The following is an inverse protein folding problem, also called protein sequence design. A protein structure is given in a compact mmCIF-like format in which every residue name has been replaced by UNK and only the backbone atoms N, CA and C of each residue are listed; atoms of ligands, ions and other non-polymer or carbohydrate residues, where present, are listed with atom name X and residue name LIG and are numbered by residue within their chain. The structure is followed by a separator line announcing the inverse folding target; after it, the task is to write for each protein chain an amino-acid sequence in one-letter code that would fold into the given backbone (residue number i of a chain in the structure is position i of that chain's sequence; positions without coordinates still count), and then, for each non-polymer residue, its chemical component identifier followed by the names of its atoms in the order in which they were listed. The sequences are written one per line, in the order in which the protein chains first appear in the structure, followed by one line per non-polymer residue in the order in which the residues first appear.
data_IF_100661081232
#
_entry.id   IF_100661081232
#
_cell.length_a   1.000
_cell.length_b   1.000
_cell.length_c   1.000
_cell.angle_alpha   90.00
_cell.angle_beta   90.00
_cell.angle_gamma   90.00
#
_symmetry.space_group_name_H-M   'P 1'
#
loop_
_entity.id
_entity.type
_entity.pdbx_description
1 polymer ?
#
# COMPACT_ATOMS: atom_id res chain seq x y z
N UNK A 1 -11.99 -4.48 -72.78
CA UNK A 1 -11.66 -2.56 -72.53
C UNK A 1 -12.70 -2.54 -71.26
N UNK A 2 -13.94 -3.41 -71.45
CA UNK A 2 -15.00 -3.16 -70.13
C UNK A 2 -13.70 -3.77 -68.43
N UNK A 3 -13.18 -4.90 -68.60
CA UNK A 3 -12.86 -5.22 -67.64
C UNK A 3 -11.45 -4.53 -66.83
N UNK A 4 -10.75 -3.70 -67.65
CA UNK A 4 -9.86 -2.68 -67.27
C UNK A 4 -10.47 -1.53 -66.79
N UNK A 5 -11.52 -1.04 -67.22
CA UNK A 5 -12.19 0.12 -65.89
C UNK A 5 -12.88 -0.43 -64.81
N UNK A 6 -13.35 -1.57 -64.62
CA UNK A 6 -13.94 -2.00 -63.00
C UNK A 6 -12.35 -2.22 -62.40
N UNK A 7 -11.15 -3.03 -63.00
CA UNK A 7 -10.13 -2.83 -61.86
C UNK A 7 -9.55 -1.36 -62.01
N UNK A 8 -9.69 -0.62 -62.39
CA UNK A 8 -9.05 0.83 -62.17
C UNK A 8 -10.42 1.30 -60.94
N UNK A 9 -11.21 0.51 -61.55
CA UNK A 9 -12.56 1.22 -60.48
C UNK A 9 -12.59 0.84 -58.73
N UNK A 10 -11.52 -0.63 -59.07
CA UNK A 10 -11.46 -0.98 -57.54
C UNK A 10 -10.17 -0.67 -57.34
N UNK A 11 -9.21 -0.72 -57.87
CA UNK A 11 -7.94 0.46 -57.35
C UNK A 11 -7.91 2.04 -56.51
N UNK A 12 -9.29 2.66 -56.91
CA UNK A 12 -9.54 3.74 -56.53
C UNK A 12 -10.15 3.52 -55.58
N UNK A 13 -11.24 2.82 -55.31
CA UNK A 13 -11.75 2.11 -53.79
C UNK A 13 -11.03 1.83 -52.98
N UNK A 14 -10.27 0.74 -52.97
CA UNK A 14 -8.84 0.41 -52.17
C UNK A 14 -8.36 1.66 -51.70
N UNK A 15 -7.59 2.40 -52.66
CA UNK A 15 -7.00 4.08 -52.12
C UNK A 15 -7.56 5.06 -51.22
N UNK A 16 -8.89 4.95 -51.74
CA UNK A 16 -9.74 5.65 -50.99
C UNK A 16 -10.08 4.68 -49.05
N UNK A 17 -10.51 3.54 -49.25
CA UNK A 17 -10.64 2.98 -47.65
C UNK A 17 -9.25 3.47 -47.13
N UNK A 18 -7.80 2.96 -48.19
CA UNK A 18 -6.73 2.83 -47.01
C UNK A 18 -6.73 4.59 -46.44
N UNK A 19 -6.96 5.65 -47.45
CA UNK A 19 -6.95 6.82 -46.89
C UNK A 19 -7.79 7.07 -45.78
N UNK A 20 -8.79 6.69 -45.43
CA UNK A 20 -10.03 6.66 -44.82
C UNK A 20 -9.55 6.16 -43.50
N UNK A 21 -9.13 4.78 -43.80
CA UNK A 21 -8.24 4.33 -42.27
C UNK A 21 -7.07 4.74 -41.93
N UNK A 22 -6.43 5.40 -42.06
CA UNK A 22 -5.55 6.45 -42.15
C UNK A 22 -5.82 7.15 -41.17
N UNK A 23 -6.72 8.42 -41.83
CA UNK A 23 -7.24 9.46 -41.20
C UNK A 23 -7.95 9.12 -40.24
N UNK A 24 -9.05 8.33 -40.05
CA UNK A 24 -9.12 7.58 -38.83
C UNK A 24 -8.65 7.13 -37.85
N UNK A 25 -7.19 6.75 -37.65
CA UNK A 25 -6.31 6.67 -37.80
C UNK A 25 -5.42 7.62 -36.37
N UNK A 26 -5.26 8.94 -37.24
CA UNK A 26 -4.98 10.00 -36.72
C UNK A 26 -5.80 10.78 -36.28
N UNK A 27 -6.89 10.75 -36.12
CA UNK A 27 -8.48 11.38 -35.44
C UNK A 27 -8.18 10.85 -34.20
N UNK A 28 -8.02 9.35 -34.14
CA UNK A 28 -8.25 8.32 -32.73
C UNK A 28 -6.63 9.14 -32.16
N UNK A 29 -5.30 9.22 -33.10
CA UNK A 29 -4.00 9.31 -31.73
C UNK A 29 -4.71 10.75 -31.15
N UNK A 30 -5.30 12.07 -32.08
CA UNK A 30 -5.46 13.60 -31.24
C UNK A 30 -6.37 13.08 -29.90
N UNK A 31 -7.50 12.58 -30.17
CA UNK A 31 -8.60 12.14 -29.41
C UNK A 31 -7.91 11.96 -27.72
N UNK A 32 -6.88 10.60 -28.41
CA UNK A 32 -6.18 9.91 -26.96
C UNK A 32 -5.57 11.15 -26.51
N UNK A 33 -4.70 11.92 -27.15
CA UNK A 33 -3.84 12.90 -26.49
C UNK A 33 -4.35 14.02 -25.78
N UNK A 34 -5.46 14.21 -26.59
CA UNK A 34 -6.40 15.64 -26.25
C UNK A 34 -6.80 14.95 -24.43
N UNK A 35 -7.48 14.20 -24.49
CA UNK A 35 -8.13 13.36 -22.90
C UNK A 35 -6.51 13.54 -21.76
N UNK A 36 -5.44 13.39 -22.26
CA UNK A 36 -4.34 13.10 -21.25
C UNK A 36 -3.64 14.26 -21.13
N UNK A 37 -3.80 15.83 -21.62
CA UNK A 37 -3.66 16.91 -21.16
C UNK A 37 -4.04 18.03 -20.66
N UNK A 38 -5.46 17.64 -20.00
CA UNK A 38 -6.79 18.20 -19.24
C UNK A 38 -6.92 18.08 -17.92
N UNK A 39 -5.70 18.02 -16.97
CA UNK A 39 -5.88 18.03 -15.70
C UNK A 39 -4.93 19.31 -15.34
N UNK A 40 -5.86 20.43 -15.10
CA UNK A 40 -5.64 21.36 -14.59
C UNK A 40 -5.78 21.33 -12.86
N UNK A 41 -4.43 21.36 -12.20
CA UNK A 41 -4.65 21.20 -10.54
C UNK A 41 -5.41 22.12 -10.05
N UNK A 42 -6.73 22.01 -9.64
CA UNK A 42 -7.26 22.96 -8.93
C UNK A 42 -6.75 22.73 -7.23
N UNK A 43 -5.95 23.80 -7.08
CA UNK A 43 -5.74 24.43 -5.93
C UNK A 43 -6.74 24.98 -4.71
N UNK A 44 -7.58 23.93 -4.36
CA UNK A 44 -8.09 24.08 -3.08
C UNK A 44 -7.57 24.49 -1.43
N UNK A 45 -7.98 26.10 -1.11
CA UNK A 45 -7.25 26.73 -0.35
C UNK A 45 -7.93 25.72 0.89
N UNK A 46 -6.91 25.11 1.71
CA UNK A 46 -7.27 23.88 2.47
C UNK A 46 -7.75 24.71 3.84
N UNK A 47 -9.26 24.50 4.28
CA UNK A 47 -9.43 25.03 5.46
C UNK A 47 -9.43 23.94 6.54
N UNK A 48 -8.49 24.64 7.52
CA UNK A 48 -8.04 23.53 8.39
C UNK A 48 -9.42 23.16 9.41
N UNK A 49 -9.49 21.38 9.32
CA UNK A 49 -11.15 20.80 9.55
C UNK A 49 -10.66 21.54 11.21
N UNK A 50 -12.26 21.75 11.55
CA UNK A 50 -12.48 21.99 13.40
C UNK A 50 -11.78 21.17 13.88
N UNK A 51 -11.98 20.27 14.00
CA UNK A 51 -10.98 18.89 14.87
C UNK A 51 -10.12 17.88 14.30
N UNK A 52 -8.80 18.05 14.48
CA UNK A 52 -7.57 17.09 13.94
C UNK A 52 -6.80 16.85 15.07
N UNK A 53 -6.79 15.49 15.14
CA UNK A 53 -6.00 15.19 16.08
C UNK A 53 -4.45 14.55 15.70
N UNK A 54 -3.82 14.77 16.18
CA UNK A 54 -2.31 13.83 15.71
C UNK A 54 -1.74 12.94 17.46
N UNK A 55 -1.04 12.01 17.42
CA UNK A 55 -0.75 11.48 18.21
C UNK A 55 1.04 10.70 18.10
N UNK A 56 1.92 11.21 19.05
CA UNK A 56 3.21 10.83 19.12
C UNK A 56 3.64 10.22 20.34
N UNK A 57 4.45 9.30 20.45
CA UNK A 57 5.13 8.74 19.19
C UNK A 57 3.79 8.11 19.00
N UNK A 58 3.50 6.89 17.91
CA UNK A 58 2.44 6.07 17.27
C UNK A 58 2.71 4.86 18.17
N UNK A 59 3.94 4.53 18.21
CA UNK A 59 4.56 2.68 19.32
C UNK A 59 5.04 2.98 20.45
N UNK A 60 4.86 2.34 21.27
CA UNK A 60 6.04 2.43 21.94
C UNK A 60 5.92 0.95 22.58
N UNK A 61 8.19 0.39 22.70
CA UNK A 61 8.36 -0.63 23.05
C UNK A 61 8.83 -0.93 24.35
N UNK A 62 8.13 -1.75 24.98
CA UNK A 62 8.66 -1.52 26.49
C UNK A 62 9.53 -3.19 26.76
N UNK A 63 10.12 -2.86 28.11
CA UNK A 63 10.70 -3.95 28.20
C UNK A 63 9.62 -4.26 29.89
N UNK A 64 8.62 -5.18 30.12
CA UNK A 64 7.82 -5.73 31.31
C UNK A 64 8.35 -6.80 32.14
N UNK A 65 8.84 -6.02 33.84
CA UNK A 65 9.67 -7.12 34.32
C UNK A 65 8.25 -7.60 35.62
N UNK A 66 8.44 -8.60 35.79
CA UNK A 66 7.49 -8.92 37.06
C UNK A 66 7.40 -8.03 38.10
N UNK A 67 6.33 -7.75 39.12
CA UNK A 67 6.14 -6.55 40.29
C UNK A 67 6.61 -5.15 39.48
N UNK A 68 7.18 -4.71 38.58
CA UNK A 68 7.30 -3.38 38.23
C UNK A 68 5.96 -2.60 37.84
N UNK A 69 6.65 -1.31 38.10
CA UNK A 69 5.68 0.09 38.18
C UNK A 69 6.65 0.84 37.29
N UNK A 70 6.49 1.29 35.75
CA UNK A 70 6.82 2.20 34.50
C UNK A 70 5.56 2.98 34.14
N UNK A 71 5.97 4.49 34.64
CA UNK A 71 5.36 5.58 33.83
C UNK A 71 5.77 5.76 32.80
N UNK A 72 4.89 6.26 31.21
CA UNK A 72 5.71 6.16 29.89
C UNK A 72 4.31 7.67 30.20
N UNK A 73 5.13 8.91 28.77
CA UNK A 73 4.55 9.62 27.87
C UNK A 73 3.86 9.37 26.62
N UNK A 74 3.22 9.55 26.29
CA UNK A 74 2.70 10.32 25.00
C UNK A 74 1.84 12.14 24.38
N UNK A 75 1.85 12.28 23.54
CA UNK A 75 1.42 13.64 23.00
C UNK A 75 0.09 13.45 22.10
N UNK A 76 -1.06 14.41 22.70
CA UNK A 76 -1.97 14.49 22.02
C UNK A 76 -1.99 16.26 21.40
N UNK A 77 -2.01 16.28 19.88
CA UNK A 77 -1.93 17.64 19.76
C UNK A 77 -2.99 17.66 18.73
N UNK A 78 -3.56 19.00 19.13
CA UNK A 78 -4.59 19.16 18.17
C UNK A 78 -4.26 20.33 17.18
N UNK A 79 -4.28 19.97 16.44
CA UNK A 79 -3.96 20.84 14.86
C UNK A 79 -5.25 21.32 14.11
N UNK A 80 -6.33 20.99 14.52
CA UNK A 80 -7.66 21.82 14.33
C UNK A 80 -7.60 23.44 14.34
N UNK A 81 -8.31 23.78 14.14
CA UNK A 81 -9.22 25.15 14.48
C UNK A 81 -10.03 25.51 15.36
N UNK A 82 -10.26 24.26 16.37
CA UNK A 82 -11.35 24.10 17.79
C UNK A 82 -10.65 23.67 18.56
N UNK A 83 -10.70 24.05 20.14
CA UNK A 83 -10.53 22.77 21.19
C UNK A 83 -11.59 21.71 21.50
N UNK A 84 -11.10 20.98 21.56
CA UNK A 84 -12.04 19.32 22.06
C UNK A 84 -11.42 18.57 23.13
N UNK A 85 -12.71 17.83 23.72
CA UNK A 85 -12.04 16.91 25.09
C UNK A 85 -11.91 15.57 24.18
N UNK A 86 -11.18 14.97 25.03
CA UNK A 86 -10.99 13.47 24.37
C UNK A 86 -10.53 12.55 25.53
N UNK A 87 -10.90 11.34 25.04
CA UNK A 87 -11.04 9.90 26.29
C UNK A 87 -9.73 9.16 25.81
N UNK A 88 -9.02 8.60 27.32
CA UNK A 88 -7.85 8.09 26.61
C UNK A 88 -8.09 6.38 27.38
N UNK A 89 -8.30 5.24 26.96
CA UNK A 89 -8.43 4.00 27.32
C UNK A 89 -7.25 2.71 26.74
N UNK A 90 -7.07 2.05 27.56
CA UNK A 90 -6.10 0.78 26.81
C UNK A 90 -7.72 -0.56 26.43
N UNK A 91 -6.74 -1.10 24.83
CA UNK A 91 -7.74 -2.55 24.62
C UNK A 91 -6.60 -3.32 24.47
N UNK A 92 -6.71 -4.65 24.34
CA UNK A 92 -5.93 -5.16 23.32
C UNK A 92 -5.62 -4.89 21.83
N UNK A 93 -4.93 -5.65 21.89
CA UNK A 93 -3.89 -5.43 20.53
C UNK A 93 -3.59 -6.29 19.54
N UNK A 94 -4.65 -7.40 18.88
CA UNK A 94 -3.81 -8.81 17.86
C UNK A 94 -4.22 -8.77 16.80
N UNK A 95 -4.15 -9.56 16.26
CA UNK A 95 -4.75 -9.86 14.96
C UNK A 95 -5.57 -10.84 14.24
N UNK A 96 -6.73 -10.62 13.10
CA UNK A 96 -7.37 -11.67 12.55
C UNK A 96 -7.34 -12.77 11.35
N UNK A 97 -6.45 -12.16 10.64
CA UNK A 97 -6.07 -12.83 9.21
C UNK A 97 -4.62 -12.69 9.16
N UNK A 98 -4.71 -12.98 7.93
CA UNK A 98 -3.37 -12.99 7.42
C UNK A 98 -3.17 -11.40 6.52
N UNK A 99 -4.01 -10.80 6.29
CA UNK A 99 -4.18 -9.63 6.04
C UNK A 99 -3.91 -8.58 7.03
N UNK A 100 -3.76 -9.09 8.54
CA UNK A 100 -3.18 -8.29 9.91
C UNK A 100 -4.33 -7.12 10.09
N UNK A 101 -5.27 -7.68 10.07
CA UNK A 101 -6.65 -6.75 10.00
C UNK A 101 -6.70 -6.61 11.66
N UNK A 102 -6.78 -5.24 12.79
CA UNK A 102 -6.33 -5.40 13.86
C UNK A 102 -7.83 -5.67 14.52
N UNK A 103 -7.77 -6.72 15.46
CA UNK A 103 -8.92 -6.62 16.80
C UNK A 103 -8.29 -5.92 17.87
N UNK A 104 -9.49 -5.71 18.71
CA UNK A 104 -9.15 -4.52 19.70
C UNK A 104 -10.02 -4.91 20.97
N UNK A 105 -10.74 -6.58 20.90
CA UNK A 105 -11.52 -7.60 21.78
C UNK A 105 -10.88 -8.75 22.26
N UNK A 106 -10.16 -9.01 21.73
CA UNK A 106 -9.73 -10.25 21.62
C UNK A 106 -8.79 -10.77 23.16
N UNK A 107 -8.88 -10.91 23.98
CA UNK A 107 -8.31 -11.16 24.81
C UNK A 107 -7.51 -12.72 25.11
N UNK A 108 -6.22 -12.68 24.90
CA UNK A 108 -5.12 -13.59 24.95
C UNK A 108 -4.14 -13.81 25.76
N UNK A 109 -3.05 -14.47 25.68
CA UNK A 109 -1.93 -14.70 26.68
C UNK A 109 -1.25 -13.66 26.38
N UNK A 110 -1.48 -12.78 25.46
CA UNK A 110 -0.57 -12.11 24.50
C UNK A 110 -0.99 -10.62 24.37
N UNK A 111 -2.05 -10.56 25.31
CA UNK A 111 -2.77 -9.28 24.98
C UNK A 111 -3.10 -8.90 26.58
N UNK A 112 -2.50 -9.37 27.63
CA UNK A 112 -3.07 -9.12 29.11
C UNK A 112 -2.35 -7.84 29.41
N UNK A 113 -1.84 -7.48 29.20
CA UNK A 113 -0.81 -5.53 29.35
C UNK A 113 -2.03 -4.72 29.36
N UNK A 114 -2.98 -4.80 28.30
CA UNK A 114 -4.42 -3.88 28.20
C UNK A 114 -4.93 -3.70 29.55
N UNK A 115 -4.56 -4.82 30.59
CA UNK A 115 -5.40 -4.45 31.93
C UNK A 115 -4.12 -3.88 32.89
N UNK A 116 -2.99 -3.78 32.31
CA UNK A 116 -1.88 -3.41 33.57
C UNK A 116 -1.71 -1.92 33.24
N UNK A 117 -2.38 -1.29 32.11
CA UNK A 117 -2.04 0.13 31.91
C UNK A 117 -3.23 0.78 32.73
N UNK A 118 -2.72 1.99 33.41
CA UNK A 118 -3.75 3.33 33.95
C UNK A 118 -3.35 4.71 33.45
N UNK A 119 -4.18 5.61 33.56
CA UNK A 119 -3.70 6.91 33.03
C UNK A 119 -4.08 7.85 33.92
N UNK A 120 -2.84 8.80 34.20
CA UNK A 120 -3.22 9.73 35.24
C UNK A 120 -4.17 11.19 34.75
N UNK A 121 -4.89 10.78 35.53
CA UNK A 121 -6.08 12.00 34.92
C UNK A 121 -5.39 13.45 35.59
N UNK A 122 -5.60 14.58 35.62
CA UNK A 122 -5.48 15.85 35.70
C UNK A 122 -5.66 16.40 37.49
N UNK A 123 -6.36 15.49 38.18
CA UNK A 123 -6.25 15.53 39.48
C UNK A 123 -4.87 14.44 40.30
N UNK A 124 -3.85 13.63 39.38
CA UNK A 124 -2.83 12.88 39.38
C UNK A 124 -3.53 11.49 39.86
N UNK A 125 -4.61 11.07 39.92
CA UNK A 125 -5.13 9.94 40.29
C UNK A 125 -5.15 8.89 38.85
N UNK A 126 -5.01 7.39 39.45
CA UNK A 126 -4.66 7.01 38.25
C UNK A 126 -6.01 5.91 38.08
N UNK A 127 -6.37 5.71 36.78
CA UNK A 127 -7.65 4.78 36.11
C UNK A 127 -7.62 4.43 35.01
N UNK A 128 -8.52 3.13 34.48
CA UNK A 128 -8.41 2.47 33.44
C UNK A 128 -8.74 3.43 32.63
N UNK A 129 -9.23 4.56 32.54
CA UNK A 129 -9.89 5.65 31.80
C UNK A 129 -9.50 6.61 31.92
N UNK A 130 -9.11 7.75 31.33
CA UNK A 130 -9.21 9.52 31.76
C UNK A 130 -9.54 10.05 30.85
N UNK A 131 -10.04 11.49 31.36
CA UNK A 131 -10.42 12.63 30.14
C UNK A 131 -9.76 13.57 29.96
N UNK A 132 -9.28 14.13 29.01
CA UNK A 132 -8.84 15.40 28.86
C UNK A 132 -9.04 16.26 28.05
N UNK A 133 -8.59 17.71 28.06
CA UNK A 133 -9.05 19.22 26.78
C UNK A 133 -7.36 18.97 26.46
N UNK A 134 -8.10 19.69 25.45
CA UNK A 134 -6.99 20.74 24.28
C UNK A 134 -7.03 21.22 23.42
N UNK A 135 -6.87 22.57 23.81
CA UNK A 135 -7.42 23.94 22.98
C UNK A 135 -6.93 23.72 21.09
N UNK A 136 -7.26 24.36 20.39
CA UNK A 136 -6.96 24.86 19.73
C UNK A 136 -4.91 24.85 19.20
N UNK A 137 -4.64 24.43 18.12
CA UNK A 137 -2.88 24.44 18.02
C UNK A 137 -2.54 24.30 19.38
N UNK A 138 -2.54 23.63 20.04
CA UNK A 138 -1.93 22.85 21.43
C UNK A 138 -2.10 21.37 21.77
N UNK A 139 -0.80 20.97 22.52
CA UNK A 139 -0.51 20.21 22.50
C UNK A 139 -0.52 19.19 24.39
N UNK A 140 -1.37 18.47 24.46
CA UNK A 140 -1.40 17.72 25.94
C UNK A 140 -0.68 16.46 25.86
N UNK A 141 -0.13 16.39 27.14
CA UNK A 141 1.14 15.22 27.44
C UNK A 141 0.23 14.41 28.19
N UNK A 142 0.41 13.58 27.53
CA UNK A 142 -0.50 11.77 28.38
C UNK A 142 -0.07 11.26 29.15
N UNK A 143 0.45 10.80 30.75
CA UNK A 143 0.92 10.16 31.17
C UNK A 143 0.40 8.64 31.61
N UNK A 144 0.78 7.53 30.92
CA UNK A 144 0.40 6.30 31.22
C UNK A 144 1.05 4.97 32.62
N UNK A 145 1.16 4.64 33.35
CA UNK A 145 1.77 3.85 33.98
C UNK A 145 1.33 2.29 33.56
N UNK A 146 2.56 1.33 33.45
CA UNK A 146 2.05 -0.59 33.08
C UNK A 146 3.04 -1.26 34.62
N UNK A 147 1.39 -1.33 35.20
CA UNK A 147 1.63 -2.25 36.24
C UNK A 147 1.86 -3.68 36.49
N UNK A 148 2.95 -4.13 36.23
CA UNK A 148 3.24 -5.56 35.73
C UNK A 148 3.29 -6.38 37.28
N UNK A 149 2.12 -7.71 37.12
CA UNK A 149 1.78 -8.45 38.09
C UNK A 149 2.74 -9.16 38.06
N UNK A 150 2.99 -10.20 39.77
CA UNK A 150 4.09 -11.57 39.34
C UNK A 150 3.19 -12.65 37.99
N UNK A 151 3.60 -13.12 37.97
CA UNK A 151 3.37 -14.62 36.95
C UNK A 151 3.08 -14.58 36.08
N UNK A 152 3.63 -13.34 35.13
CA UNK A 152 3.07 -13.04 33.64
C UNK A 152 3.90 -14.21 32.60
N UNK A 153 3.30 -14.44 31.78
CA UNK A 153 3.93 -15.64 30.62
C UNK A 153 4.67 -14.57 29.90
N UNK A 154 5.53 -15.83 29.32
CA UNK A 154 7.09 -15.56 28.73
C UNK A 154 6.30 -14.73 27.34
N UNK A 155 6.97 -14.03 26.51
CA UNK A 155 7.00 -13.15 25.79
C UNK A 155 6.52 -11.85 25.49
N UNK A 156 5.99 -11.48 23.92
CA UNK A 156 5.03 -10.32 23.69
C UNK A 156 3.51 -10.29 24.79
N UNK A 157 3.81 -8.99 24.99
CA UNK A 157 2.27 -8.69 25.23
C UNK A 157 2.27 -7.05 24.10
N UNK A 158 0.73 -7.34 24.15
CA UNK A 158 0.34 -6.03 23.27
C UNK A 158 -1.12 -5.27 23.73
N UNK A 159 -1.04 -4.48 23.31
CA UNK A 159 -1.83 -3.47 23.40
C UNK A 159 -2.20 -2.05 22.56
N UNK A 160 -3.33 -1.39 23.03
CA UNK A 160 -3.32 -0.25 22.12
C UNK A 160 -3.92 0.54 23.33
N UNK A 161 -3.40 2.00 23.14
CA UNK A 161 -4.42 3.13 23.85
C UNK A 161 -5.00 3.73 22.81
N UNK A 162 -5.72 3.91 22.80
CA UNK A 162 -6.85 4.85 22.04
C UNK A 162 -7.01 6.24 22.61
N UNK A 163 -7.08 7.14 22.16
CA UNK A 163 -7.43 8.71 21.98
C UNK A 163 -8.51 8.78 21.67
N UNK A 164 -9.66 8.68 21.89
CA UNK A 164 -11.36 9.25 20.98
C UNK A 164 -11.28 10.39 21.23
N UNK A 165 -11.85 11.23 20.31
CA UNK A 165 -12.64 12.85 20.33
C UNK A 165 -14.01 12.44 21.15
N UNK A 166 -13.94 13.37 22.11
CA UNK A 166 -15.73 13.63 22.76
C UNK A 166 -16.50 14.84 22.34
N UNK A 167 -17.14 14.03 21.11
CA UNK A 167 -18.14 15.25 20.41
C UNK A 167 -18.60 15.91 21.12
N UNK A 168 -18.76 17.29 21.23
CA UNK A 168 -19.79 18.81 21.45
C UNK A 168 -21.09 18.08 21.62
N UNK A 169 -22.05 17.92 22.71
CA UNK A 169 -22.96 18.61 22.22
C UNK A 169 -23.43 19.47 21.93
N UNK A 170 -24.06 19.60 20.29
CA UNK A 170 -25.00 20.33 19.87
C UNK A 170 -26.04 19.12 19.48
N UNK A 171 -27.16 20.07 19.69
CA UNK A 171 -28.80 19.80 19.71
C UNK A 171 -29.29 19.33 18.15
N UNK A 172 -27.97 19.62 17.12
CA UNK A 172 -28.38 19.39 15.69
C UNK A 172 -28.68 17.52 15.72
N UNK A 173 -29.82 17.23 14.88
CA UNK A 173 -29.54 15.48 14.90
C UNK A 173 -29.02 14.81 13.75
N UNK A 174 -27.67 15.17 14.10
CA UNK A 174 -27.01 14.62 13.16
C UNK A 174 -26.08 12.86 12.94
N UNK A 175 -25.59 12.37 12.06
CA UNK A 175 -24.73 11.97 12.05
C UNK A 175 -23.15 11.98 12.90
N UNK A 176 -22.88 11.77 13.63
CA UNK A 176 -21.28 12.00 14.26
C UNK A 176 -20.51 10.93 14.21
N UNK A 177 -19.72 11.57 13.38
CA UNK A 177 -18.65 10.98 13.06
C UNK A 177 -17.25 11.20 14.16
N UNK A 178 -16.98 10.08 14.77
CA UNK A 178 -15.70 9.99 16.02
C UNK A 178 -14.36 9.90 15.64
N UNK A 179 -13.30 10.73 15.90
CA UNK A 179 -12.06 10.26 15.57
C UNK A 179 -11.80 9.43 16.51
N UNK A 180 -10.89 8.56 16.55
CA UNK A 180 -9.80 7.78 17.31
C UNK A 180 -8.90 7.09 17.23
N UNK A 181 -7.89 7.54 17.67
CA UNK A 181 -6.25 6.98 17.37
C UNK A 181 -5.98 6.14 18.58
N UNK A 182 -4.46 5.56 17.74
CA UNK A 182 -4.17 4.41 18.71
C UNK A 182 -2.61 4.90 18.59
N UNK A 183 -2.07 4.46 19.90
CA UNK A 183 -0.89 4.36 20.31
C UNK A 183 -0.63 3.00 20.43
N UNK A 184 0.16 2.18 19.85
CA UNK A 184 0.67 0.76 20.14
C UNK A 184 1.56 0.39 21.34
N UNK A 185 1.13 -0.48 22.15
CA UNK A 185 2.38 -0.65 22.94
C UNK A 185 2.61 -2.48 22.97
N UNK A 186 3.67 -2.28 22.46
CA UNK A 186 4.33 -3.41 22.25
C UNK A 186 5.59 -3.80 23.36
N UNK A 187 4.80 -4.65 24.42
CA UNK A 187 6.06 -5.24 25.77
C UNK A 187 6.59 -6.63 25.47
N UNK A 188 7.67 -6.76 25.64
CA UNK A 188 8.71 -8.01 25.84
C UNK A 188 8.90 -8.21 27.16
N UNK A 189 8.51 -9.29 27.85
CA UNK A 189 8.25 -9.70 29.45
C UNK A 189 10.02 -10.59 29.52
N UNK A 190 10.36 -10.72 30.38
CA UNK A 190 11.79 -10.89 30.83
C UNK A 190 11.59 -12.45 30.69
N UNK A 191 10.46 -13.33 30.66
CA UNK A 191 10.46 -14.44 30.63
C UNK A 191 10.78 -15.63 29.58
N UNK A 192 10.66 -16.45 29.18
CA UNK A 192 11.38 -17.61 28.41
C UNK A 192 10.63 -16.76 26.73
N UNK A 193 11.80 -16.30 26.20
CA UNK A 193 11.23 -15.91 24.82
C UNK A 193 11.51 -16.85 23.58
N UNK A 194 10.62 -17.05 22.95
CA UNK A 194 11.17 -18.47 22.05
C UNK A 194 10.71 -17.75 20.48
N UNK A 195 11.65 -17.46 19.88
CA UNK A 195 11.73 -17.15 18.57
C UNK A 195 11.63 -18.20 17.19
N UNK A 196 10.62 -17.85 16.44
CA UNK A 196 10.30 -18.56 15.28
C UNK A 196 9.38 -18.17 14.23
N UNK A 197 10.80 -18.33 13.39
CA UNK A 197 10.04 -17.59 12.00
C UNK A 197 9.84 -18.75 10.96
N UNK A 198 8.85 -18.83 9.85
CA UNK A 198 8.77 -19.16 8.29
C UNK A 198 8.62 -18.68 7.37
N UNK A 199 9.24 -18.54 6.31
CA UNK A 199 8.94 -17.68 5.06
C UNK A 199 7.82 -18.79 4.30
N UNK A 200 6.89 -18.68 4.40
CA UNK A 200 5.92 -19.80 3.62
C UNK A 200 5.88 -19.30 2.61
N UNK A 201 5.71 -18.55 1.52
CA UNK A 201 5.55 -18.15 0.42
C UNK A 201 6.61 -16.86 -0.01
N UNK A 202 7.24 -16.13 -0.87
CA UNK A 202 7.87 -15.44 -1.70
C UNK A 202 7.60 -15.30 -2.96
N UNK A 203 7.08 -14.20 -4.29
CA UNK A 203 6.68 -14.12 -5.32
C UNK A 203 6.53 -12.52 -5.62
N UNK A 204 6.86 -12.95 -7.05
CA UNK A 204 6.58 -11.75 -8.23
C UNK A 204 6.52 -12.27 -9.09
N UNK A 205 5.54 -11.14 -10.38
CA UNK A 205 5.28 -11.42 -11.48
C UNK A 205 6.58 -11.41 -12.65
N UNK A 206 6.78 -11.53 -13.81
CA UNK A 206 7.83 -11.09 -14.70
C UNK A 206 7.20 -10.35 -16.00
N UNK A 207 5.45 -10.31 -15.72
CA UNK A 207 5.24 -9.03 -16.58
C UNK A 207 4.16 -8.46 -16.36
N UNK A 208 3.92 -6.99 -16.48
CA UNK A 208 2.92 -5.86 -15.80
C UNK A 208 2.88 -5.45 -17.36
N UNK A 209 1.21 -4.99 -17.30
CA UNK A 209 0.53 -4.15 -18.30
C UNK A 209 0.65 -2.49 -18.04
N UNK A 210 0.65 -2.47 -16.46
CA UNK A 210 0.44 -1.24 -16.30
C UNK A 210 1.20 -1.01 -14.93
N UNK A 211 1.89 0.36 -14.60
CA UNK A 211 1.49 0.54 -13.49
C UNK A 211 2.18 0.32 -11.64
N UNK A 212 1.87 -0.54 -11.33
CA UNK A 212 2.19 -0.65 -9.94
C UNK A 212 2.82 -2.41 -9.78
N UNK A 213 4.32 -2.46 -9.50
CA UNK A 213 4.98 -3.61 -9.70
C UNK A 213 4.66 -3.92 -8.51
N UNK A 214 4.36 -5.36 -8.31
CA UNK A 214 3.94 -5.69 -6.33
C UNK A 214 4.77 -7.13 -6.38
N UNK A 215 5.25 -7.23 -5.50
CA UNK A 215 5.96 -8.44 -4.97
C UNK A 215 5.40 -9.08 -3.53
N UNK A 216 5.13 -9.95 -3.00
CA UNK A 216 4.20 -10.82 -2.17
C UNK A 216 5.17 -11.32 -1.46
N UNK A 217 5.26 -11.83 -0.22
CA UNK A 217 5.88 -12.58 0.84
C UNK A 217 4.92 -12.79 1.54
N UNK A 218 4.62 -14.25 2.51
CA UNK A 218 3.94 -15.09 3.58
C UNK A 218 5.11 -15.02 4.69
N UNK A 219 4.85 -14.46 6.01
CA UNK A 219 5.50 -14.94 6.71
C UNK A 219 4.88 -15.29 8.29
N UNK A 220 5.29 -16.40 8.28
CA UNK A 220 4.43 -17.18 9.69
C UNK A 220 5.25 -17.03 11.02
N UNK A 221 4.88 -16.55 12.03
CA UNK A 221 5.69 -16.41 13.18
C UNK A 221 5.10 -17.45 14.16
N UNK A 222 5.55 -18.66 14.90
CA UNK A 222 5.34 -19.74 15.49
C UNK A 222 6.09 -19.59 16.88
N UNK A 223 6.70 -18.33 17.11
CA UNK A 223 7.31 -18.15 18.63
C UNK A 223 5.83 -17.46 19.62
N UNK A 224 6.58 -17.44 20.75
CA UNK A 224 5.63 -16.13 21.49
C UNK A 224 5.93 -14.73 21.73
N UNK A 225 6.88 -13.89 20.67
CA UNK A 225 7.21 -12.61 20.69
C UNK A 225 6.91 -12.63 19.45
N UNK A 226 6.78 -11.15 18.93
CA UNK A 226 6.62 -10.71 17.76
C UNK A 226 8.06 -10.86 17.11
N UNK A 227 8.34 -10.28 15.52
CA UNK A 227 9.98 -9.74 15.52
C UNK A 227 9.30 -8.99 13.86
N UNK A 228 10.64 -8.07 13.78
CA UNK A 228 10.23 -7.38 12.28
C UNK A 228 10.69 -8.34 11.33
N UNK A 229 9.99 -8.88 9.86
CA UNK A 229 10.46 -9.11 8.83
C UNK A 229 10.62 -8.10 7.75
N UNK A 230 11.39 -8.29 7.38
CA UNK A 230 12.25 -7.42 6.50
C UNK A 230 11.78 -7.51 4.73
N UNK A 231 11.13 -6.60 4.10
CA UNK A 231 11.02 -6.75 2.98
C UNK A 231 11.77 -5.36 1.63
N UNK A 232 12.92 -6.06 1.31
CA UNK A 232 13.59 -5.09 -0.10
C UNK A 232 13.36 -5.62 -1.24
N UNK A 233 13.67 -4.68 -1.78
CA UNK A 233 13.31 -4.72 -2.99
C UNK A 233 13.79 -3.42 -4.25
N UNK A 234 14.67 -4.29 -4.93
CA UNK A 234 15.78 -3.48 -5.83
C UNK A 234 15.04 -3.54 -7.22
N UNK A 235 15.19 -2.38 -7.87
CA UNK A 235 15.11 -2.54 -9.52
C UNK A 235 16.37 -1.96 -10.17
N UNK A 236 17.09 -2.71 -10.87
CA UNK A 236 17.74 -2.38 -12.14
C UNK A 236 17.42 -2.21 -13.14
N UNK A 237 18.11 -1.20 -14.14
CA UNK A 237 18.37 -1.39 -15.46
C UNK A 237 18.71 -2.64 -16.32
N UNK A 238 18.43 -3.20 -16.87
CA UNK A 238 19.03 -4.37 -17.82
C UNK A 238 20.79 -4.21 -18.31
N UNK A 239 21.03 -3.40 -18.68
CA UNK A 239 22.33 -2.63 -18.86
C UNK A 239 22.97 -2.06 -17.65
N UNK A 240 22.58 -1.97 -15.99
CA UNK A 240 22.80 -1.43 -15.09
C UNK A 240 22.65 0.05 -14.28
N UNK A 241 22.57 0.31 -13.33
CA UNK A 241 21.99 1.09 -12.72
C UNK A 241 20.75 1.15 -12.04
N UNK A 242 20.87 1.46 -10.84
CA UNK A 242 19.47 1.04 -9.46
C UNK A 242 18.79 2.09 -10.26
N UNK A 243 17.31 1.83 -10.50
CA UNK A 243 15.76 2.72 -10.85
C UNK A 243 15.43 3.45 -8.99
N UNK A 244 15.30 1.97 -8.72
CA UNK A 244 14.59 1.86 -7.06
C UNK A 244 14.80 1.29 -6.33
N UNK A 245 14.96 1.74 -5.15
CA UNK A 245 15.42 0.66 -3.81
C UNK A 245 14.13 1.39 -2.58
N UNK A 246 14.15 -0.15 -2.38
CA UNK A 246 13.23 0.37 -0.93
C UNK A 246 13.14 -0.90 0.02
N UNK A 247 13.16 -0.34 1.16
CA UNK A 247 13.48 -1.73 2.22
C UNK A 247 12.25 -0.93 3.56
N UNK A 248 11.13 -1.79 3.69
CA UNK A 248 10.16 -1.93 4.90
C UNK A 248 10.03 -2.80 5.73
N UNK A 249 9.76 -2.89 6.92
CA UNK A 249 9.96 -3.85 7.82
C UNK A 249 8.44 -3.70 8.53
N UNK A 250 8.06 -5.63 8.64
CA UNK A 250 6.76 -5.41 9.47
C UNK A 250 6.72 -6.39 10.30
N UNK A 251 6.40 -6.15 11.12
CA UNK A 251 5.79 -6.63 12.70
C UNK A 251 4.95 -8.03 12.48
N UNK A 252 5.84 -8.94 12.92
CA UNK A 252 4.75 -10.17 12.64
C UNK A 252 5.04 -10.74 14.29
N UNK A 253 3.36 -10.65 15.00
CA UNK A 253 3.07 -11.00 15.91
C UNK A 253 3.18 -12.47 16.49
N UNK A 254 3.02 -13.36 17.55
CA UNK A 254 3.38 -14.60 17.67
C UNK A 254 2.08 -15.28 17.36
N UNK A 255 2.05 -16.40 17.01
CA UNK A 255 1.24 -17.37 16.67
C UNK A 255 0.17 -17.03 15.19
N UNK A 256 0.90 -16.07 14.38
CA UNK A 256 -0.05 -15.33 13.08
C UNK A 256 0.61 -15.76 12.05
N UNK A 257 0.34 -15.72 11.14
CA UNK A 257 0.51 -15.81 9.63
C UNK A 257 0.40 -14.87 9.34
N UNK A 258 1.31 -13.57 8.18
CA UNK A 258 0.94 -12.33 8.10
C UNK A 258 1.56 -12.64 6.43
N UNK A 259 0.57 -11.66 5.52
CA UNK A 259 1.02 -11.51 3.79
C UNK A 259 1.70 -10.22 4.41
N UNK A 260 2.68 -9.74 3.22
CA UNK A 260 3.29 -9.23 3.12
C UNK A 260 3.14 -8.62 1.46
N UNK A 261 3.19 -7.18 1.33
CA UNK A 261 2.78 -6.36 -0.21
C UNK A 261 4.29 -5.74 -0.16
N UNK A 262 5.21 -5.83 -0.52
CA UNK A 262 6.07 -4.20 -1.08
C UNK A 262 5.74 -3.73 -2.67
N UNK A 263 5.33 -2.76 -2.94
CA UNK A 263 4.89 -1.98 -4.28
C UNK A 263 6.02 -0.78 -4.75
N UNK A 264 5.74 -0.88 -5.87
CA UNK A 264 6.90 -0.08 -6.64
C UNK A 264 5.51 0.98 -7.36
N UNK A 265 5.29 1.92 -6.84
CA UNK A 265 4.35 2.62 -7.58
C UNK A 265 4.77 3.86 -8.34
N UNK A 266 5.74 4.26 -8.59
CA UNK A 266 6.31 5.34 -9.37
C UNK A 266 6.80 4.84 -10.85
N UNK A 267 6.54 3.44 -11.07
CA UNK A 267 6.86 2.95 -12.30
C UNK A 267 7.17 3.42 -13.39
N UNK A 268 8.05 3.28 -14.40
CA UNK A 268 7.81 4.04 -15.92
C UNK A 268 7.07 3.22 -16.67
N UNK A 269 6.61 4.02 -17.90
CA UNK A 269 5.44 3.53 -18.50
C UNK A 269 5.75 2.50 -19.56
N UNK A 270 7.34 2.51 -19.47
CA UNK A 270 7.35 0.78 -20.16
C UNK A 270 9.16 0.72 -19.88
N UNK A 271 9.53 -0.57 -20.20
CA UNK A 271 10.88 -0.98 -20.32
C UNK A 271 11.20 -2.64 -19.49
N UNK A 272 12.39 -2.89 -19.70
CA UNK A 272 12.82 -4.29 -19.13
C UNK A 272 13.73 -3.85 -18.08
N UNK A 273 13.51 -4.42 -16.91
CA UNK A 273 14.25 -4.52 -15.27
C UNK A 273 14.70 -5.39 -14.85
N UNK A 274 15.84 -5.68 -14.47
CA UNK A 274 16.23 -6.70 -13.64
C UNK A 274 15.62 -6.39 -12.21
N UNK A 275 14.58 -7.14 -11.52
CA UNK A 275 14.27 -7.08 -10.08
C UNK A 275 14.61 -7.62 -9.27
N UNK A 276 15.48 -7.65 -7.94
CA UNK A 276 15.72 -8.30 -6.79
C UNK A 276 14.58 -7.74 -5.68
N UNK A 277 14.00 -8.81 -5.04
CA UNK A 277 13.04 -8.99 -3.64
C UNK A 277 13.68 -9.94 -3.21
N UNK A 278 13.86 -9.25 -1.42
CA UNK A 278 14.15 -9.78 -1.01
C UNK A 278 13.62 -10.19 0.62
N UNK A 279 12.96 -11.50 1.11
CA UNK A 279 12.58 -11.31 2.38
C UNK A 279 13.16 -11.89 3.53
N UNK A 280 13.43 -10.99 4.59
CA UNK A 280 14.31 -11.60 5.36
C UNK A 280 13.36 -11.70 6.60
N UNK A 281 13.26 -12.76 7.82
CA UNK A 281 12.55 -12.80 8.76
C UNK A 281 13.59 -14.16 9.83
N UNK A 282 14.27 -13.29 11.16
CA UNK A 282 14.90 -13.59 11.60
C UNK A 282 15.95 -14.45 10.95
N UNK A 283 16.22 -15.63 11.16
CA UNK A 283 17.58 -16.47 10.31
C UNK A 283 17.25 -16.60 9.06
N UNK A 284 15.62 -16.82 8.95
CA UNK A 284 15.33 -16.98 7.28
C UNK A 284 15.73 -15.77 6.31
N UNK A 285 16.19 -16.34 5.07
CA UNK A 285 15.97 -15.49 4.07
C UNK A 285 15.89 -16.24 3.00
N UNK A 286 14.97 -15.64 1.98
CA UNK A 286 14.28 -15.76 0.75
C UNK A 286 15.03 -14.62 -0.29
N UNK A 287 15.12 -14.92 -1.13
CA UNK A 287 15.71 -13.89 -2.29
C UNK A 287 14.97 -14.42 -3.60
N UNK A 288 14.41 -13.30 -4.44
CA UNK A 288 13.64 -13.79 -5.50
C UNK A 288 14.25 -12.55 -6.98
N UNK A 289 14.96 -13.40 -7.81
CA UNK A 289 15.36 -11.68 -8.73
C UNK A 289 14.86 -12.09 -10.26
N UNK A 290 13.91 -11.41 -10.79
CA UNK A 290 13.59 -11.96 -11.99
C UNK A 290 13.46 -10.68 -13.19
N UNK A 291 13.41 -10.54 -14.22
CA UNK A 291 13.43 -10.17 -15.55
C UNK A 291 12.16 -9.85 -15.67
N UNK A 292 12.11 -8.67 -15.31
CA UNK A 292 10.72 -7.75 -15.32
C UNK A 292 9.81 -6.96 -16.41
N UNK A 293 9.38 -7.41 -17.27
CA UNK A 293 8.85 -6.34 -18.63
C UNK A 293 7.83 -5.47 -18.21
N UNK A 294 7.63 -4.57 -18.64
CA UNK A 294 6.58 -3.61 -18.49
C UNK A 294 6.30 -3.21 -19.83
N UNK A 295 4.72 -3.17 -20.36
CA UNK A 295 4.47 -2.88 -21.40
C UNK A 295 2.49 -1.97 -21.11
N UNK A 296 2.86 -1.21 -21.39
CA UNK A 296 1.61 -0.46 -21.14
C UNK A 296 0.50 -0.79 -22.21
N UNK A 297 -0.83 -0.69 -21.97
CA UNK A 297 -1.72 -1.04 -22.10
C UNK A 297 -1.90 -0.18 -24.30
N UNK A 298 -1.90 0.68 -24.17
CA UNK A 298 -1.73 1.88 -25.31
C UNK A 298 -0.89 0.98 -25.93
N UNK A 299 0.51 0.94 -25.85
CA UNK A 299 1.98 0.28 -26.59
C UNK A 299 1.53 -0.94 -27.02
N UNK A 300 0.74 -2.26 -26.49
CA UNK A 300 0.11 -3.09 -27.60
C UNK A 300 -0.99 -2.70 -28.42
N UNK A 301 -2.16 -1.79 -28.16
CA UNK A 301 -2.72 -0.92 -29.02
C UNK A 301 -1.95 -0.71 -30.21
N UNK A 302 -1.12 0.10 -30.07
CA UNK A 302 0.13 0.62 -31.09
C UNK A 302 0.81 -0.24 -32.00
N UNK A 303 1.09 -1.30 -31.63
CA UNK A 303 1.65 -2.46 -31.97
C UNK A 303 0.90 -3.27 -33.09
N UNK A 304 -0.20 -3.18 -32.21
CA UNK A 304 -1.82 -4.40 -33.10
C UNK A 304 -2.31 -3.53 -34.16
N UNK A 305 -2.05 -2.24 -34.53
CA UNK A 305 -2.52 -1.81 -35.09
C UNK A 305 -1.38 -1.67 -36.31
N UNK A 306 -0.38 -1.06 -35.91
CA UNK A 306 1.40 -1.50 -36.97
C UNK A 306 1.36 -2.91 -37.51
N UNK A 307 0.92 -3.95 -36.61
CA UNK A 307 0.91 -4.74 -37.53
C UNK A 307 -0.19 -5.59 -38.40
N UNK A 308 -1.96 -4.87 -38.32
CA UNK A 308 -2.64 -4.65 -39.53
C UNK A 308 -2.10 -3.91 -40.52
N UNK A 309 -1.80 -2.86 -39.97
CA UNK A 309 -1.31 -1.93 -41.52
C UNK A 309 -0.25 -2.68 -42.14
N UNK A 310 1.27 -3.20 -41.46
CA UNK A 310 2.32 -4.36 -42.55
C UNK A 310 1.77 -5.47 -43.10
N UNK A 311 0.43 -6.05 -42.52
CA UNK A 311 0.27 -7.12 -42.76
C UNK A 311 -1.09 -6.57 -44.05
N UNK A 312 -1.74 -5.45 -44.04
CA UNK A 312 -2.50 -4.47 -45.53
C UNK A 312 -1.20 -4.57 -46.39
N UNK A 313 -0.52 -3.69 -46.58
CA UNK A 313 0.54 -3.39 -47.29
C UNK A 313 1.46 -4.86 -47.79
N UNK A 314 1.47 -5.62 -47.28
CA UNK A 314 1.78 -7.49 -47.69
C UNK A 314 0.95 -7.49 -48.51
N UNK A 315 -0.33 -8.12 -48.56
CA UNK A 315 -1.32 -8.12 -49.30
C UNK A 315 -1.39 -7.48 -50.37
N UNK A 316 -1.30 -5.86 -50.47
CA UNK A 316 -1.16 -5.05 -51.51
C UNK A 316 -0.11 -5.53 -52.46
N UNK A 317 0.93 -5.75 -51.98
CA UNK A 317 2.02 -6.01 -52.63
C UNK A 317 2.30 -7.55 -53.20
N UNK A 318 1.54 -8.18 -52.83
CA UNK A 318 1.42 -9.99 -53.25
C UNK A 318 0.25 -9.50 -54.44
N UNK A 319 -0.81 -9.17 -54.45
CA UNK A 319 -2.10 -8.79 -55.52
C UNK A 319 -1.38 -7.79 -56.50
N UNK A 320 -0.13 -6.91 -56.10
CA UNK A 320 0.24 -6.01 -57.07
C UNK A 320 0.88 -7.04 -58.06
N UNK A 321 2.16 -7.74 -57.37
CA UNK A 321 3.03 -8.90 -57.87
C UNK A 321 2.46 -9.95 -58.84
N UNK A 322 0.72 -10.33 -58.34
CA UNK A 322 0.23 -11.20 -59.61
C UNK A 322 -0.25 -10.76 -60.52
N UNK A 323 -0.83 -9.07 -60.17
CA UNK A 323 -1.41 -8.84 -61.42
C UNK A 323 -0.28 -8.08 -62.57
N UNK A 324 0.76 -8.69 -61.94
CA UNK A 324 1.84 -8.11 -63.06
C UNK A 324 2.67 -9.14 -63.72
N UNK A 325 2.13 -10.35 -63.22
CA UNK A 325 2.85 -11.94 -63.31
C UNK A 325 1.81 -12.07 -64.96
N UNK A 326 0.79 -11.98 -64.05
CA UNK A 326 -0.93 -12.43 -65.51
C UNK A 326 -0.75 -11.59 -66.42
N UNK A 327 -0.15 -9.90 -66.65
CA UNK A 327 0.17 -9.59 -67.76
C UNK A 327 1.26 -9.72 -68.72
N UNK A 328 2.28 -10.42 -68.39
CA UNK A 328 3.75 -11.00 -69.02
C UNK A 328 3.09 -12.38 -70.01
N UNK A 329 2.14 -13.09 -69.51
CA UNK A 329 1.88 -14.24 -69.77
C UNK A 329 0.65 -14.22 -71.52
N UNK A 330 0.38 -12.87 -71.26
CA UNK A 330 -0.80 -12.54 -72.79
C UNK A 330 0.05 -12.26 -73.86
#
# INVERSE_FOLDING_TARGET
MLERISFISKLRQLQLIIKAVLALSLLFSFAVFGILTSSSPVYADEEKPAMRIQISPVENRVTLNENEVNEYTFNVDNTGSEGYSFKVYANPYSVVNEQYSPSFSNQNAHTQVSRWITFKNDTGEYSQEATYSVEAGQRKEVTYKITVPSDIPGGGQYAIVFVEAIPKDDNSGGIRTVSRLGLRVFGRTNGETKESAEILSHNMDSFYMSGKIKTNGTVKNSGNADFNAIFKFKVEKIFGGVVYEDSKGYDVLPDTTRNIELTWDETPAFGIYRITSTLNALDQSRSTTKIVLIIPVFMIVILLMLLTITIAWFIILFRKRQAQKSKLII
#
